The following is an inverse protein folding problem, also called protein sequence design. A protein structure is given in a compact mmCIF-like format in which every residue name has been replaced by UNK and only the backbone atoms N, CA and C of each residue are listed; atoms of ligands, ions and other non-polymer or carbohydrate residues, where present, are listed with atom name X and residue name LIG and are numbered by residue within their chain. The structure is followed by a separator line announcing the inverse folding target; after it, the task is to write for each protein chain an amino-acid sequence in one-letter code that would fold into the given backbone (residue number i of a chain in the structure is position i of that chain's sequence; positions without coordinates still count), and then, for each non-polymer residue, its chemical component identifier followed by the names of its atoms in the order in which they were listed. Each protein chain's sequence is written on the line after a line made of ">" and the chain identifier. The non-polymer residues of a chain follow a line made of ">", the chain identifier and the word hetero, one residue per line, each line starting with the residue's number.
data_IF_413398082732
#
_entry.id   IF_413398082732
#
_cell.length_a   1.000
_cell.length_b   1.000
_cell.length_c   1.000
_cell.angle_alpha   90.00
_cell.angle_beta   90.00
_cell.angle_gamma   90.00
#
_symmetry.space_group_name_H-M   'P 1'
#
loop_
_entity.id
_entity.type
_entity.pdbx_description
1 polymer ?
#
# COMPACT_ATOMS: atom_id res chain seq x y z
N UNK A 1 10.91 -16.31 18.87
CA UNK A 1 12.22 -16.22 20.13
C UNK A 1 13.00 -16.24 19.44
N UNK A 2 13.81 -14.54 19.70
CA UNK A 2 15.31 -14.24 19.44
C UNK A 2 16.61 -15.06 19.88
N UNK A 3 17.52 -15.67 18.97
CA UNK A 3 18.46 -15.93 19.68
C UNK A 3 19.70 -15.18 19.49
N UNK A 4 20.67 -14.77 20.68
CA UNK A 4 21.80 -13.85 21.18
C UNK A 4 22.58 -13.53 20.00
N UNK A 5 22.34 -14.46 18.91
CA UNK A 5 23.77 -14.72 17.54
C UNK A 5 22.32 -13.83 16.51
N UNK A 6 21.69 -13.78 16.79
CA UNK A 6 20.80 -13.35 15.67
C UNK A 6 20.25 -11.61 15.40
N UNK A 7 21.23 -11.03 16.66
CA UNK A 7 20.62 -9.74 16.91
C UNK A 7 21.95 -9.09 16.19
N UNK A 8 21.76 -9.15 15.09
CA UNK A 8 22.78 -8.00 13.86
C UNK A 8 22.07 -6.91 14.02
N UNK A 9 23.20 -5.92 13.12
CA UNK A 9 23.17 -4.87 13.22
C UNK A 9 22.48 -4.64 11.86
N UNK A 10 21.06 -3.71 11.93
CA UNK A 10 20.06 -3.47 10.90
C UNK A 10 19.35 -4.64 10.79
N UNK A 11 18.91 -5.49 11.69
CA UNK A 11 18.01 -5.66 12.21
C UNK A 11 16.57 -5.41 12.90
N UNK A 12 15.20 -5.96 12.47
CA UNK A 12 14.40 -5.23 13.67
C UNK A 12 13.83 -5.98 13.93
N UNK A 13 13.31 -5.36 15.77
CA UNK A 13 13.34 -6.24 16.60
C UNK A 13 11.94 -5.38 17.38
N UNK A 14 11.10 -6.66 17.85
CA UNK A 14 9.87 -6.28 18.58
C UNK A 14 10.20 -6.99 19.90
N UNK A 15 9.35 -5.72 20.55
CA UNK A 15 9.04 -5.96 22.42
C UNK A 15 10.39 -5.87 23.31
N UNK A 16 11.67 -4.94 22.59
CA UNK A 16 12.40 -3.73 23.27
C UNK A 16 12.09 -2.60 23.70
N UNK A 17 10.96 -2.02 23.10
CA UNK A 17 10.00 -1.35 23.71
C UNK A 17 8.67 -1.25 22.90
N UNK A 18 7.86 -1.05 24.48
CA UNK A 18 6.16 -1.16 24.20
C UNK A 18 5.46 -0.48 23.07
N UNK A 19 4.84 -1.50 22.40
CA UNK A 19 4.71 -1.19 21.06
C UNK A 19 4.91 -0.46 20.03
N UNK A 20 6.72 -0.62 20.25
CA UNK A 20 7.43 -0.50 19.03
C UNK A 20 8.58 -1.14 18.76
N UNK A 21 8.46 -1.06 17.48
CA UNK A 21 10.05 -1.41 16.44
C UNK A 21 10.95 -1.01 16.25
N UNK A 22 11.93 -1.41 16.71
CA UNK A 22 13.59 -0.65 16.81
C UNK A 22 14.29 -1.18 15.89
N UNK A 23 15.03 -0.95 15.05
CA UNK A 23 15.82 -1.68 13.99
C UNK A 23 17.12 -1.24 15.31
N UNK A 24 18.01 -2.07 14.80
CA UNK A 24 19.95 -2.79 15.85
C UNK A 24 20.55 -2.34 15.21
N UNK A 25 21.57 -1.28 15.66
CA UNK A 25 22.28 -0.11 15.01
C UNK A 25 23.64 -0.89 15.38
N UNK A 26 23.86 -1.42 16.69
CA UNK A 26 25.06 -2.00 17.35
C UNK A 26 25.03 -2.53 18.71
N UNK A 27 25.67 -3.47 18.27
CA UNK A 27 25.39 -4.88 19.51
C UNK A 27 26.76 -4.92 20.03
N UNK A 28 26.92 -4.47 21.62
CA UNK A 28 28.41 -5.05 22.09
C UNK A 28 27.95 -6.16 23.42
N UNK A 29 28.63 -6.66 23.37
CA UNK A 29 28.43 -8.77 23.87
C UNK A 29 29.52 -8.26 25.04
N UNK A 30 28.97 -8.34 26.41
CA UNK A 30 29.83 -8.25 27.70
C UNK A 30 29.40 -9.59 28.27
N UNK A 31 30.84 -10.31 28.33
CA UNK A 31 30.69 -11.71 28.99
C UNK A 31 30.23 -12.43 27.64
N UNK A 32 28.85 -13.52 28.44
CA UNK A 32 27.97 -14.90 27.62
C UNK A 32 27.23 -14.05 27.65
N UNK A 33 26.86 -13.63 28.86
CA UNK A 33 24.86 -13.13 29.24
C UNK A 33 24.30 -11.96 28.78
N UNK A 34 25.40 -11.06 28.86
CA UNK A 34 24.94 -9.78 28.71
C UNK A 34 25.27 -8.89 27.41
N UNK A 35 24.38 -8.68 26.80
CA UNK A 35 24.58 -7.87 25.98
C UNK A 35 24.13 -6.18 25.59
N UNK A 36 24.45 -5.04 25.23
CA UNK A 36 24.87 -3.94 25.24
C UNK A 36 23.99 -3.46 23.76
N UNK A 37 22.57 -2.88 23.76
CA UNK A 37 22.17 -2.69 22.55
C UNK A 37 22.14 -1.33 22.10
N UNK A 38 22.61 -0.79 20.75
CA UNK A 38 22.00 0.69 20.34
C UNK A 38 21.17 0.47 19.56
N UNK A 39 19.85 0.94 19.79
CA UNK A 39 18.85 1.24 19.02
C UNK A 39 18.63 2.43 18.07
N UNK A 40 17.29 2.33 16.82
CA UNK A 40 16.88 3.37 16.06
C UNK A 40 15.63 3.23 16.21
N UNK A 41 14.57 3.74 17.37
CA UNK A 41 12.82 4.04 16.89
C UNK A 41 12.64 4.45 15.78
N UNK A 42 11.59 3.91 15.33
CA UNK A 42 10.73 4.28 13.82
C UNK A 42 11.06 5.99 14.31
N UNK A 43 10.67 6.81 14.96
CA UNK A 43 10.73 8.03 15.32
C UNK A 43 12.02 8.71 14.67
N UNK A 44 13.30 7.89 14.30
CA UNK A 44 14.40 8.31 14.73
C UNK A 44 15.34 8.49 15.77
N UNK A 45 14.39 8.30 17.33
CA UNK A 45 15.33 8.44 18.41
C UNK A 45 15.91 7.85 18.11
N UNK A 46 17.36 7.37 18.91
CA UNK A 46 18.19 6.54 19.70
C UNK A 46 18.41 6.15 20.94
N UNK A 47 18.42 5.18 21.10
CA UNK A 47 18.21 4.19 22.57
C UNK A 47 19.50 3.60 23.04
N UNK A 48 19.85 2.98 23.89
CA UNK A 48 21.07 2.27 24.11
C UNK A 48 20.29 1.52 25.59
N UNK A 49 20.19 -0.26 25.75
CA UNK A 49 19.60 -0.74 26.56
C UNK A 49 20.99 -2.01 26.87
N UNK A 50 20.96 -2.30 28.12
CA UNK A 50 21.98 -3.28 28.65
C UNK A 50 20.42 -4.41 29.06
N UNK A 51 20.86 -5.76 27.92
CA UNK A 51 19.72 -7.04 27.77
C UNK A 51 20.50 -8.02 28.34
N UNK A 52 20.11 -9.02 28.90
CA UNK A 52 20.21 -10.42 29.28
C UNK A 52 19.49 -11.40 28.87
N UNK A 53 20.45 -12.23 28.83
CA UNK A 53 19.46 -13.46 27.87
C UNK A 53 18.31 -14.05 27.81
N UNK A 54 17.73 -13.49 29.53
CA UNK A 54 16.21 -13.99 29.42
C UNK A 54 15.45 -12.86 29.12
N UNK A 55 16.04 -11.80 28.75
CA UNK A 55 14.99 -10.36 28.38
C UNK A 55 14.91 -10.46 26.84
N UNK A 56 15.93 -11.67 26.02
CA UNK A 56 16.62 -11.52 25.17
C UNK A 56 15.58 -12.85 24.47
N UNK A 57 15.32 -14.03 24.67
CA UNK A 57 14.34 -14.88 25.14
C UNK A 57 13.53 -14.46 24.71
N UNK A 58 12.95 -13.07 25.34
CA UNK A 58 10.88 -12.68 24.66
C UNK A 58 11.29 -11.71 23.43
N UNK A 59 12.60 -11.25 23.04
CA UNK A 59 12.44 -10.67 22.29
C UNK A 59 12.18 -11.25 20.63
N UNK A 60 11.43 -10.43 19.90
CA UNK A 60 10.97 -11.41 18.55
C UNK A 60 11.77 -10.24 17.57
N UNK A 61 12.22 -10.98 16.43
CA UNK A 61 12.57 -10.22 15.33
C UNK A 61 11.82 -10.44 14.34
N UNK A 62 11.63 -8.99 13.75
CA UNK A 62 10.46 -8.92 13.10
C UNK A 62 11.68 -9.84 11.21
N UNK A 63 10.54 -10.64 11.10
CA UNK A 63 10.91 -10.84 9.79
C UNK A 63 11.13 -10.31 8.27
N UNK A 64 12.35 -10.81 8.28
CA UNK A 64 13.63 -9.41 6.96
C UNK A 64 12.47 -9.76 6.01
N UNK A 65 11.18 -8.82 5.69
CA UNK A 65 11.06 -7.88 4.74
C UNK A 65 12.23 -6.57 5.10
N UNK A 66 12.28 -6.85 3.71
CA UNK A 66 13.06 -5.24 3.44
C UNK A 66 11.53 -4.34 3.55
N UNK A 67 11.43 -3.58 4.14
CA UNK A 67 10.45 -2.33 3.62
C UNK A 67 10.60 -2.37 1.58
N UNK A 68 9.64 -2.35 1.03
CA UNK A 68 9.72 -2.35 -0.67
C UNK A 68 10.54 -3.45 -0.80
N UNK A 69 10.70 -4.93 -0.48
CA UNK A 69 11.24 -5.97 -0.67
C UNK A 69 10.67 -6.48 -2.34
N UNK A 70 9.64 -5.65 -3.11
CA UNK A 70 8.90 -6.13 -4.31
C UNK A 70 8.98 -7.63 -4.65
N UNK A 71 8.61 -8.09 -3.44
CA UNK A 71 8.69 -9.61 -3.65
C UNK A 71 7.18 -10.52 -3.97
N UNK A 72 6.24 -9.36 -3.92
CA UNK A 72 4.79 -10.09 -3.93
C UNK A 72 4.45 -10.69 -5.33
N UNK A 73 3.35 -11.32 -5.82
CA UNK A 73 3.38 -12.21 -6.67
C UNK A 73 2.76 -10.94 -7.80
N UNK A 74 3.34 -11.33 -8.97
CA UNK A 74 3.35 -10.19 -10.09
C UNK A 74 1.93 -10.56 -11.05
N UNK A 75 2.04 -11.95 -10.62
CA UNK A 75 0.50 -12.07 -11.68
C UNK A 75 -0.66 -11.44 -11.02
N UNK A 76 -0.73 -11.40 -9.41
CA UNK A 76 -1.67 -10.99 -8.98
C UNK A 76 -2.02 -9.58 -8.68
N UNK A 77 -0.65 -8.52 -8.63
CA UNK A 77 -0.45 -7.36 -8.46
C UNK A 77 -0.91 -7.26 -10.27
N UNK A 78 -0.65 -7.62 -11.24
CA UNK A 78 -1.13 -7.46 -12.63
C UNK A 78 -2.48 -7.39 -12.52
N UNK A 79 -3.15 -8.47 -11.86
CA UNK A 79 -4.31 -8.34 -12.20
C UNK A 79 -5.58 -7.60 -11.16
N UNK A 80 -4.45 -7.29 -10.22
CA UNK A 80 -5.00 -6.04 -9.73
C UNK A 80 -5.26 -4.92 -10.41
N UNK A 81 -3.81 -4.09 -10.90
CA UNK A 81 -3.83 -3.33 -11.23
C UNK A 81 -4.75 -2.89 -12.23
N UNK A 82 -5.45 -4.32 -13.62
CA UNK A 82 -6.01 -4.32 -14.53
C UNK A 82 -7.56 -4.38 -14.03
N UNK A 83 -7.73 -4.94 -13.00
CA UNK A 83 -9.08 -4.42 -12.11
C UNK A 83 -9.13 -2.86 -11.84
N UNK A 84 -8.56 -2.28 -11.18
CA UNK A 84 -8.02 -1.05 -11.07
C UNK A 84 -8.47 -0.11 -12.24
N UNK A 85 -7.87 -0.35 -13.76
CA UNK A 85 -7.41 0.18 -14.76
C UNK A 85 -9.38 0.54 -15.50
N UNK A 86 -9.36 -1.07 -15.37
CA UNK A 86 -11.30 -1.28 -15.72
C UNK A 86 -12.28 -0.32 -15.36
N UNK A 87 -12.18 -0.58 -13.89
CA UNK A 87 -12.97 0.15 -12.70
C UNK A 87 -13.22 1.61 -12.75
N UNK A 88 -11.36 2.36 -13.37
CA UNK A 88 -11.34 3.62 -12.88
C UNK A 88 -11.73 3.95 -14.18
N UNK A 89 -11.62 3.28 -15.32
CA UNK A 89 -11.93 3.54 -16.82
C UNK A 89 -12.72 5.08 -17.22
N UNK A 90 -13.99 5.39 -16.74
CA UNK A 90 -14.89 6.31 -16.73
C UNK A 90 -14.04 7.87 -16.02
N UNK A 91 -12.64 7.50 -15.80
CA UNK A 91 -12.17 9.41 -15.20
C UNK A 91 -11.48 10.11 -16.68
N UNK A 92 -11.41 8.65 -17.18
CA UNK A 92 -10.57 8.95 -18.65
C UNK A 92 -11.25 8.69 -19.97
N UNK A 93 -12.50 8.67 -20.09
CA UNK A 93 -13.09 8.08 -21.08
C UNK A 93 -14.65 8.63 -20.59
N UNK A 94 -14.74 9.94 -21.17
CA UNK A 94 -16.36 10.74 -20.69
C UNK A 94 -17.40 9.42 -21.27
N UNK A 95 -17.19 9.28 -22.04
CA UNK A 95 -18.26 8.46 -23.16
C UNK A 95 -18.20 7.15 -22.63
N UNK A 96 -17.68 6.52 -21.71
CA UNK A 96 -17.73 5.07 -21.51
C UNK A 96 -18.91 4.10 -21.23
N UNK A 97 -19.68 5.10 -20.62
CA UNK A 97 -21.49 4.29 -20.88
C UNK A 97 -21.88 4.21 -21.95
N UNK A 98 -21.46 5.30 -23.41
CA UNK A 98 -21.66 4.90 -24.33
C UNK A 98 -21.02 3.26 -25.22
N UNK A 99 -19.59 3.68 -25.14
CA UNK A 99 -18.99 2.97 -25.19
C UNK A 99 -19.22 1.63 -25.04
N UNK A 100 -19.81 1.32 -23.55
CA UNK A 100 -19.98 -0.04 -22.93
C UNK A 100 -21.61 -0.64 -23.01
N UNK A 101 -22.46 0.72 -23.77
CA UNK A 101 -23.48 -0.08 -24.12
C UNK A 101 -23.87 -0.78 -24.79
N UNK A 102 -25.13 -1.79 -25.38
CA UNK A 102 -25.54 -2.54 -26.60
C UNK A 102 -26.11 -1.66 -27.72
N UNK A 103 -25.62 -0.49 -27.06
CA UNK A 103 -25.89 0.62 -28.66
C UNK A 103 -25.32 1.10 -29.54
N UNK A 104 -25.44 1.07 -30.72
CA UNK A 104 -24.43 2.01 -31.60
C UNK A 104 -24.95 3.11 -32.17
N UNK A 105 -24.75 4.09 -31.23
CA UNK A 105 -25.02 5.41 -31.76
C UNK A 105 -25.16 6.40 -32.82
N UNK A 106 -25.15 6.89 -33.29
CA UNK A 106 -24.90 7.70 -34.31
C UNK A 106 -24.64 8.93 -33.67
N UNK A 107 -23.41 10.10 -34.88
CA UNK A 107 -22.91 11.02 -33.97
C UNK A 107 -23.69 11.93 -33.51
N UNK A 108 -24.75 12.25 -34.38
CA UNK A 108 -25.61 13.21 -33.57
C UNK A 108 -26.56 13.21 -32.52
N UNK A 109 -26.44 11.48 -32.49
CA UNK A 109 -27.23 11.27 -31.36
C UNK A 109 -26.49 11.41 -29.88
N UNK A 110 -25.23 11.48 -29.98
CA UNK A 110 -24.18 11.01 -29.12
C UNK A 110 -24.33 13.09 -28.93
N UNK A 111 -24.25 13.93 -29.84
CA UNK A 111 -23.85 15.45 -29.58
C UNK A 111 -25.37 15.84 -28.85
N UNK A 112 -26.52 15.39 -29.14
CA UNK A 112 -27.57 16.25 -28.42
C UNK A 112 -27.80 15.14 -27.42
N UNK A 113 -27.41 14.27 -26.69
CA UNK A 113 -27.88 13.92 -25.31
C UNK A 113 -26.41 14.01 -24.47
N UNK A 114 -25.49 13.97 -25.14
CA UNK A 114 -24.66 13.57 -24.21
C UNK A 114 -23.29 15.38 -23.90
N UNK A 115 -23.76 16.01 -24.74
CA UNK A 115 -22.81 17.12 -25.11
C UNK A 115 -23.81 18.78 -24.49
N UNK A 116 -25.11 18.23 -25.22
CA UNK A 116 -25.86 19.64 -25.74
C UNK A 116 -27.13 19.26 -23.87
N UNK A 117 -27.61 18.21 -24.16
CA UNK A 117 -28.78 18.35 -22.74
C UNK A 117 -28.63 17.04 -21.25
N UNK A 118 -27.32 16.54 -21.23
CA UNK A 118 -27.04 16.17 -20.00
C UNK A 118 -26.32 17.18 -18.75
N UNK A 119 -25.48 17.93 -19.49
CA UNK A 119 -24.76 19.41 -19.14
C UNK A 119 -25.96 20.41 -18.36
N UNK A 120 -27.27 20.23 -18.88
CA UNK A 120 -28.20 21.37 -18.40
C UNK A 120 -28.94 21.38 -17.32
N UNK A 121 -28.46 21.92 -16.55
CA UNK A 121 -29.71 21.79 -14.99
C UNK A 121 -30.38 22.89 -14.64
N UNK A 122 -31.60 22.92 -14.55
CA UNK A 122 -32.68 21.79 -14.78
C UNK A 122 -32.83 21.56 -16.34
N UNK A 123 -32.89 20.46 -16.81
CA UNK A 123 -33.02 19.91 -18.03
C UNK A 123 -34.16 20.12 -18.64
N UNK A 124 -34.52 21.09 -19.29
CA UNK A 124 -35.71 21.48 -19.73
C UNK A 124 -35.87 21.56 -22.13
N UNK A 125 -35.44 20.56 -22.25
CA UNK A 125 -35.48 20.28 -23.53
C UNK A 125 -36.23 18.94 -23.46
N UNK A 126 -37.10 18.69 -24.74
CA UNK A 126 -37.47 17.56 -25.60
C UNK A 126 -36.78 17.14 -26.61
N UNK A 127 -36.57 15.64 -26.84
CA UNK A 127 -35.77 15.56 -27.81
C UNK A 127 -36.60 14.65 -28.98
N UNK A 128 -36.58 15.32 -29.91
CA UNK A 128 -37.98 15.51 -30.98
C UNK A 128 -36.55 15.05 -33.00
N UNK A 129 -36.18 13.73 -32.02
CA UNK A 129 -35.54 12.84 -33.34
C UNK A 129 -36.77 12.32 -34.21
N UNK A 130 -36.15 12.28 -35.49
CA UNK A 130 -37.15 11.19 -36.63
C UNK A 130 -37.13 9.68 -36.25
N UNK A 131 -37.95 8.96 -35.73
CA UNK A 131 -37.85 7.60 -35.94
C UNK A 131 -36.94 7.16 -36.90
N UNK A 132 -36.21 6.25 -36.44
CA UNK A 132 -34.94 6.26 -36.98
C UNK A 132 -33.80 5.56 -36.35
#
# INVERSE_FOLDING_TARGET
>A
MALLEELTPGVVVKGLLPGANVTVISVKRHGSYTVELVYKEVGGRLGSELLYSDTIANLEIAAAGLPWSFDAEGALFRLTSEAYRIRLAYLFDPLIAVHTSLIEPLPHQITAVYETMLGKQPLRYLLADDPG
#
